data_IF_621247437612
#
_entry.id   IF_621247437612
#
_cell.length_a   1.000
_cell.length_b   1.000
_cell.length_c   1.000
_cell.angle_alpha   90.00
_cell.angle_beta   90.00
_cell.angle_gamma   90.00
#
_symmetry.space_group_name_H-M   'P 1'
#
loop_
_entity.id
_entity.type
_entity.pdbx_description
1 polymer ?
#
# COMPACT_ATOMS: atom_id res chain seq x y z
N UNK A 1 -51.70 -39.25 55.50
CA UNK A 1 -52.00 -40.28 54.42
C UNK A 1 -50.91 -40.26 53.51
N UNK A 2 -50.28 -41.17 53.58
CA UNK A 2 -50.24 -42.22 51.98
C UNK A 2 -49.38 -41.51 50.76
N UNK A 3 -47.66 -41.79 50.98
CA UNK A 3 -47.19 -42.42 50.01
C UNK A 3 -46.97 -41.90 48.35
N UNK A 4 -45.62 -41.92 47.63
CA UNK A 4 -44.54 -43.04 47.88
C UNK A 4 -43.59 -42.15 46.77
N UNK A 5 -42.52 -42.74 46.81
CA UNK A 5 -41.16 -43.36 46.20
C UNK A 5 -40.61 -42.18 45.38
N UNK A 6 -39.01 -41.89 45.21
CA UNK A 6 -37.87 -42.64 45.53
C UNK A 6 -36.91 -42.71 44.24
N UNK A 7 -35.67 -42.49 44.92
CA UNK A 7 -34.02 -43.08 44.36
C UNK A 7 -33.61 -42.92 43.32
N UNK A 8 -32.30 -42.09 42.89
CA UNK A 8 -30.98 -42.11 43.86
C UNK A 8 -29.62 -41.92 42.89
N UNK A 9 -28.86 -41.95 43.71
CA UNK A 9 -27.34 -41.41 42.83
C UNK A 9 -26.37 -42.75 42.64
N UNK A 10 -25.76 -42.27 41.38
CA UNK A 10 -24.62 -42.88 41.76
C UNK A 10 -23.28 -42.28 40.16
N UNK A 11 -22.65 -41.51 40.81
CA UNK A 11 -21.05 -42.17 41.26
C UNK A 11 -20.20 -42.69 39.68
N UNK A 12 -19.70 -42.58 39.05
CA UNK A 12 -18.74 -43.51 38.34
C UNK A 12 -17.18 -42.63 38.20
N UNK A 13 -16.86 -43.84 38.34
CA UNK A 13 -15.36 -44.10 38.83
C UNK A 13 -14.49 -44.69 37.92
N UNK A 14 -13.30 -43.82 38.36
CA UNK A 14 -12.34 -44.12 37.24
C UNK A 14 -11.59 -45.84 37.30
N UNK A 15 -11.75 -46.04 36.26
CA UNK A 15 -10.11 -47.35 36.27
C UNK A 15 -9.40 -47.31 34.97
N UNK A 16 -8.17 -47.42 35.34
CA UNK A 16 -7.14 -47.70 33.77
C UNK A 16 -7.13 -48.78 33.91
N UNK A 17 -6.61 -49.41 32.22
CA UNK A 17 -5.90 -50.81 31.80
C UNK A 17 -5.10 -49.98 30.97
N UNK A 18 -3.79 -50.61 31.24
CA UNK A 18 -3.13 -50.78 30.00
C UNK A 18 -2.73 -51.66 29.44
N UNK A 19 -2.47 -51.73 28.02
CA UNK A 19 -1.90 -52.34 27.16
C UNK A 19 -0.63 -52.34 26.23
N UNK A 20 0.32 -52.86 25.93
CA UNK A 20 1.62 -52.70 25.78
C UNK A 20 1.69 -53.11 24.25
N UNK A 21 2.21 -52.84 23.08
CA UNK A 21 2.90 -53.25 21.87
C UNK A 21 3.43 -52.28 21.67
N UNK A 22 4.81 -52.63 20.89
CA UNK A 22 6.10 -51.98 20.11
C UNK A 22 6.42 -52.21 18.79
N UNK A 23 6.56 -51.06 18.11
CA UNK A 23 7.90 -51.98 16.73
C UNK A 23 6.42 -51.65 15.17
N UNK A 24 7.09 -51.25 14.47
CA UNK A 24 8.10 -50.57 13.38
C UNK A 24 8.50 -49.30 12.58
N UNK A 25 9.06 -48.66 12.34
CA UNK A 25 9.43 -47.92 11.12
C UNK A 25 10.15 -48.78 10.33
N UNK A 26 9.55 -48.73 8.60
CA UNK A 26 10.58 -48.41 7.62
C UNK A 26 10.31 -47.10 6.81
N UNK A 27 11.26 -46.04 6.88
CA UNK A 27 12.43 -46.28 5.55
C UNK A 27 11.65 -46.48 4.08
N UNK A 28 12.18 -45.04 3.69
CA UNK A 28 12.33 -44.36 2.38
C UNK A 28 12.30 -45.59 1.21
N UNK A 29 11.33 -45.05 -0.17
CA UNK A 29 12.00 -45.50 -1.03
C UNK A 29 11.25 -44.27 -2.67
N UNK A 30 12.21 -43.78 -2.93
CA UNK A 30 11.72 -42.78 -4.17
C UNK A 30 11.03 -43.18 -5.47
N UNK A 31 10.67 -42.74 -5.57
CA UNK A 31 10.23 -42.60 -7.08
C UNK A 31 9.12 -41.04 -8.01
N UNK A 32 10.34 -40.92 -9.30
CA UNK A 32 10.06 -40.01 -9.84
C UNK A 32 8.27 -40.32 -11.08
N UNK A 33 7.85 -39.45 -11.17
CA UNK A 33 6.79 -39.78 -12.36
C UNK A 33 5.59 -38.77 -11.79
N UNK A 34 5.11 -37.67 -12.34
CA UNK A 34 4.13 -36.69 -13.15
C UNK A 34 2.74 -36.45 -12.24
N UNK A 35 2.58 -35.14 -12.03
CA UNK A 35 1.30 -34.51 -12.55
C UNK A 35 -0.16 -34.53 -11.72
N UNK A 36 0.46 -33.52 -10.99
CA UNK A 36 -1.21 -32.62 -10.78
C UNK A 36 -0.69 -31.28 -10.29
N UNK A 37 -1.26 -30.30 -10.88
CA UNK A 37 -1.72 -28.87 -10.29
C UNK A 37 -1.52 -28.95 -8.71
N UNK A 38 -0.83 -27.95 -8.14
CA UNK A 38 -0.90 -27.34 -7.24
C UNK A 38 -0.36 -25.62 -7.24
N UNK A 39 -1.96 -25.01 -7.87
CA UNK A 39 -1.26 -23.52 -7.84
C UNK A 39 -1.53 -22.93 -6.36
N UNK A 40 0.00 -23.00 -5.79
CA UNK A 40 0.05 -21.93 -4.73
C UNK A 40 -0.48 -20.70 -5.17
N UNK A 41 -0.44 -20.19 -4.04
CA UNK A 41 -0.97 -18.82 -3.91
C UNK A 41 -0.14 -17.74 -4.26
N UNK A 42 -0.33 -17.16 -5.41
CA UNK A 42 -0.06 -15.61 -5.81
C UNK A 42 -1.21 -14.93 -5.48
N UNK A 43 -0.59 -14.11 -4.18
CA UNK A 43 -1.41 -13.13 -3.67
C UNK A 43 -0.47 -12.05 -4.19
N UNK A 44 -0.86 -10.74 -4.51
CA UNK A 44 -1.11 -9.83 -4.79
C UNK A 44 0.82 -9.54 -5.66
N UNK A 45 0.71 -9.21 -6.63
CA UNK A 45 1.71 -8.56 -7.83
C UNK A 45 1.91 -7.69 -7.83
N UNK A 46 3.10 -7.12 -6.27
CA UNK A 46 3.43 -5.83 -5.75
C UNK A 46 5.04 -5.75 -6.82
N UNK A 47 5.42 -5.15 -7.75
CA UNK A 47 6.48 -4.66 -8.28
C UNK A 47 7.54 -5.49 -7.17
N UNK A 48 8.51 -6.00 -7.72
CA UNK A 48 9.33 -6.37 -6.95
C UNK A 48 10.21 -4.93 -6.05
N UNK A 49 10.13 -4.40 -5.00
CA UNK A 49 10.38 -3.65 -4.25
C UNK A 49 12.21 -3.73 -3.81
N UNK A 50 13.20 -3.27 -3.89
CA UNK A 50 14.45 -3.60 -3.28
C UNK A 50 14.22 -4.00 -2.28
N UNK A 51 14.84 -5.00 -1.70
CA UNK A 51 14.86 -5.42 -0.62
C UNK A 51 15.38 -3.97 1.04
N UNK A 52 14.23 -4.26 2.15
CA UNK A 52 14.39 -3.68 3.12
C UNK A 52 15.76 -2.66 3.49
N UNK A 53 16.09 -1.60 4.01
CA UNK A 53 17.40 -1.36 4.13
C UNK A 53 17.84 -1.46 5.74
N UNK A 54 18.49 -2.61 6.51
CA UNK A 54 19.01 -2.64 7.35
C UNK A 54 18.77 -1.84 8.45
N UNK A 55 18.20 -1.25 9.41
CA UNK A 55 18.00 -0.90 10.40
C UNK A 55 18.89 -1.89 11.58
N UNK A 56 20.41 -1.40 11.63
CA UNK A 56 21.34 -2.15 12.94
C UNK A 56 21.32 -1.24 13.95
N UNK A 57 20.56 -1.63 15.30
CA UNK A 57 21.19 -1.07 16.53
C UNK A 57 20.06 -1.29 17.53
N UNK A 58 20.57 -1.37 18.81
CA UNK A 58 19.76 -0.96 19.83
C UNK A 58 19.65 0.30 20.11
N UNK A 59 18.56 1.02 20.10
CA UNK A 59 17.86 2.24 20.35
C UNK A 59 18.01 2.49 21.57
N UNK A 60 18.77 3.86 21.65
CA UNK A 60 18.63 4.41 23.86
C UNK A 60 17.13 4.42 24.44
N UNK A 61 17.01 3.82 25.26
CA UNK A 61 15.82 3.26 26.10
C UNK A 61 15.16 4.76 26.77
N UNK A 62 14.00 4.19 26.16
CA UNK A 62 12.90 5.39 26.53
C UNK A 62 12.24 6.51 25.32
N UNK A 63 11.73 7.78 25.62
CA UNK A 63 11.39 8.84 24.95
C UNK A 63 11.90 9.81 25.76
N UNK A 64 12.15 10.79 24.90
CA UNK A 64 12.13 12.64 25.90
C UNK A 64 11.46 13.34 25.41
N UNK A 65 11.02 14.16 26.58
CA UNK A 65 10.07 14.76 26.01
C UNK A 65 10.49 16.60 25.97
N UNK A 66 10.27 17.55 25.36
CA UNK A 66 10.42 18.66 25.54
C UNK A 66 9.50 19.63 25.02
N UNK A 67 9.80 20.78 24.71
CA UNK A 67 8.83 21.84 24.20
C UNK A 67 9.16 21.79 22.58
N UNK A 68 7.62 21.45 22.14
CA UNK A 68 7.38 21.15 20.70
C UNK A 68 6.97 22.35 20.04
N UNK A 69 6.14 22.36 19.15
CA UNK A 69 4.97 23.24 18.98
C UNK A 69 3.95 22.96 18.55
N UNK A 70 3.36 21.87 19.85
CA UNK A 70 2.35 21.40 19.90
C UNK A 70 1.71 21.93 21.23
N UNK A 71 3.24 21.62 22.25
CA UNK A 71 3.13 21.71 23.62
C UNK A 71 2.89 23.10 24.00
N UNK A 72 3.31 24.25 23.02
CA UNK A 72 3.03 25.52 23.48
C UNK A 72 1.37 26.16 23.29
N UNK A 73 0.91 25.25 22.37
CA UNK A 73 -0.65 25.80 22.12
C UNK A 73 -1.56 25.86 23.45
N UNK A 74 -2.24 27.07 23.12
CA UNK A 74 -3.64 26.89 24.18
C UNK A 74 -4.36 25.48 24.36
N UNK A 75 -5.07 25.13 25.21
CA UNK A 75 -5.79 24.21 25.45
C UNK A 75 -7.11 23.95 24.69
N UNK A 76 -7.55 25.09 23.96
CA UNK A 76 -8.60 25.17 22.52
C UNK A 76 -8.17 24.77 21.92
N UNK A 77 -6.97 25.16 20.98
CA UNK A 77 -6.16 24.77 19.58
C UNK A 77 -5.88 22.98 20.07
N UNK A 78 -5.32 22.67 21.18
CA UNK A 78 -4.92 21.00 21.28
C UNK A 78 -6.22 20.08 20.94
N UNK A 79 -7.57 21.29 21.84
CA UNK A 79 -8.60 19.84 21.65
C UNK A 79 -9.23 19.63 20.02
N UNK A 80 -8.30 20.81 19.46
CA UNK A 80 -8.45 20.42 18.00
C UNK A 80 -7.72 19.24 17.51
N UNK A 81 -7.03 18.98 17.64
CA UNK A 81 -5.72 18.34 17.40
C UNK A 81 -6.45 16.10 17.21
N UNK A 82 -7.50 16.05 18.29
CA UNK A 82 -8.14 14.66 18.45
C UNK A 82 -8.90 14.51 17.76
N UNK A 83 -8.92 14.45 16.51
CA UNK A 83 -10.25 13.94 15.62
C UNK A 83 -11.33 12.30 15.66
N UNK A 84 -10.44 11.41 16.23
CA UNK A 84 -11.11 10.59 16.25
C UNK A 84 -12.39 10.01 17.80
N UNK A 85 -13.31 9.95 17.46
CA UNK A 85 -14.48 10.05 18.46
C UNK A 85 -14.09 8.34 19.17
N UNK A 86 -13.64 8.67 20.43
CA UNK A 86 -13.69 7.64 21.44
C UNK A 86 -14.07 6.49 21.26
N UNK A 87 -15.58 6.53 20.76
CA UNK A 87 -16.29 5.16 20.79
C UNK A 87 -15.92 4.35 19.45
N UNK A 88 -15.12 5.30 18.50
CA UNK A 88 -14.67 4.00 17.31
C UNK A 88 -13.68 3.71 18.07
N UNK A 89 -12.81 4.39 18.73
CA UNK A 89 -11.21 3.10 19.27
C UNK A 89 -12.00 2.35 20.01
N UNK A 90 -13.40 2.83 20.76
CA UNK A 90 -13.64 1.27 21.82
C UNK A 90 -14.15 0.06 21.08
N UNK A 91 -15.11 0.33 19.93
CA UNK A 91 -15.16 -0.69 19.08
C UNK A 91 -13.88 -1.06 18.13
N UNK A 92 -13.02 -0.47 18.12
CA UNK A 92 -11.84 -1.19 16.89
C UNK A 92 -10.99 -2.29 18.59
N UNK A 93 -11.13 -1.62 19.80
CA UNK A 93 -10.56 -2.66 20.88
C UNK A 93 -11.66 -4.08 20.72
N UNK A 94 -12.57 -3.70 20.66
CA UNK A 94 -13.77 -5.06 20.94
C UNK A 94 -13.55 -5.83 19.68
N UNK A 95 -13.15 -5.27 18.36
CA UNK A 95 -12.63 -5.96 16.83
C UNK A 95 -11.74 -6.79 17.43
N UNK A 96 -10.35 -5.78 17.84
CA UNK A 96 -9.30 -6.74 18.09
C UNK A 96 -9.41 -8.26 19.42
N UNK A 97 -10.18 -7.98 20.13
CA UNK A 97 -10.36 -8.82 21.11
C UNK A 97 -10.80 -10.12 20.91
N UNK A 98 -11.89 -9.85 19.74
CA UNK A 98 -12.67 -10.91 18.90
C UNK A 98 -11.82 -12.23 18.10
N UNK A 99 -10.71 -11.85 17.63
CA UNK A 99 -9.90 -12.45 16.97
C UNK A 99 -9.28 -13.59 17.87
N UNK A 100 -9.47 -14.72 17.43
CA UNK A 100 -9.09 -15.94 18.11
C UNK A 100 -7.54 -16.22 17.87
N UNK A 101 -7.27 -16.33 19.04
CA UNK A 101 -5.31 -16.62 18.91
C UNK A 101 -5.16 -17.11 17.69
N UNK A 102 -4.74 -16.73 16.85
CA UNK A 102 -3.64 -17.71 15.53
C UNK A 102 -2.94 -18.70 15.88
N UNK A 103 -3.32 -20.14 15.48
CA UNK A 103 -2.51 -21.02 15.70
C UNK A 103 -1.54 -21.18 14.29
N UNK A 104 -0.50 -21.06 14.62
CA UNK A 104 0.74 -20.70 14.05
C UNK A 104 0.30 -20.28 12.13
N UNK A 105 0.08 -19.15 11.84
CA UNK A 105 0.35 -18.43 10.33
C UNK A 105 1.88 -18.35 10.23
N UNK A 106 2.39 -18.49 8.91
CA UNK A 106 4.14 -18.51 8.76
C UNK A 106 3.62 -17.05 8.05
N UNK A 107 4.14 -15.97 9.28
CA UNK A 107 4.41 -14.87 8.74
C UNK A 107 5.50 -14.92 7.92
N UNK A 108 5.47 -13.86 7.04
CA UNK A 108 6.83 -14.00 6.01
C UNK A 108 7.02 -12.62 5.46
N UNK A 109 7.66 -11.88 6.93
CA UNK A 109 8.05 -10.58 6.43
C UNK A 109 9.31 -9.83 7.28
N UNK A 110 10.08 -8.77 7.04
CA UNK A 110 11.24 -9.05 7.36
C UNK A 110 10.98 -7.91 9.56
N UNK A 111 11.97 -8.55 9.59
CA UNK A 111 12.04 -7.89 11.55
C UNK A 111 12.11 -6.07 11.60
N UNK A 112 12.02 -5.62 10.41
CA UNK A 112 12.10 -4.29 10.19
C UNK A 112 11.82 -3.84 8.93
N UNK A 113 11.07 -2.69 8.76
CA UNK A 113 10.58 -2.44 7.67
C UNK A 113 10.21 -0.53 7.84
N UNK A 114 11.03 0.24 7.41
CA UNK A 114 10.90 1.76 7.00
C UNK A 114 10.60 1.82 5.75
N UNK A 115 9.15 2.72 4.97
CA UNK A 115 8.83 2.94 3.85
C UNK A 115 9.23 4.72 3.68
N UNK A 116 9.78 4.88 4.50
CA UNK A 116 10.41 6.37 4.41
C UNK A 116 12.02 5.97 3.67
N UNK A 117 12.57 4.42 4.28
CA UNK A 117 13.73 4.29 2.93
C UNK A 117 13.95 2.70 2.97
N UNK A 118 13.18 2.26 2.23
CA UNK A 118 13.05 1.18 1.75
C UNK A 118 13.93 0.87 0.26
N UNK A 119 14.69 0.18 0.45
CA UNK A 119 15.92 0.50 -0.55
C UNK A 119 16.66 1.82 -1.09
N UNK A 120 16.68 2.24 -0.22
CA UNK A 120 17.45 3.65 -0.18
C UNK A 120 16.39 4.68 -0.90
N UNK A 121 14.75 4.14 -0.85
CA UNK A 121 14.35 5.46 -1.76
C UNK A 121 12.81 5.57 -0.14
N UNK A 122 12.63 7.00 -0.11
CA UNK A 122 11.50 6.90 0.58
C UNK A 122 10.37 7.41 -0.43
N UNK A 123 9.44 6.52 0.27
CA UNK A 123 7.73 6.07 -0.98
C UNK A 123 6.91 6.77 0.55
N UNK A 124 7.10 7.58 0.37
CA UNK A 124 5.81 8.68 1.56
C UNK A 124 6.33 10.30 1.89
N UNK A 125 5.22 10.91 1.47
CA UNK A 125 4.90 12.29 1.10
C UNK A 125 5.48 13.00 2.24
N UNK A 126 5.64 14.41 2.24
CA UNK A 126 6.04 15.17 3.64
C UNK A 126 5.35 15.22 4.29
N UNK A 127 5.82 15.72 5.61
CA UNK A 127 4.89 16.03 6.53
C UNK A 127 3.99 17.31 6.38
N UNK A 128 2.50 17.03 6.66
CA UNK A 128 1.62 18.18 6.75
C UNK A 128 1.16 18.40 8.17
N UNK A 129 0.40 19.60 8.09
CA UNK A 129 -0.29 20.50 9.15
C UNK A 129 -1.64 20.71 9.38
N UNK A 130 -2.96 19.88 9.96
CA UNK A 130 -4.13 20.13 10.47
C UNK A 130 -4.44 21.48 10.92
N UNK A 131 -3.37 21.82 11.93
CA UNK A 131 -3.75 22.99 12.73
C UNK A 131 -4.91 22.59 13.50
N UNK A 132 -5.02 23.30 14.03
CA UNK A 132 -6.51 23.44 15.38
C UNK A 132 -7.84 22.80 15.13
N UNK A 133 -7.93 21.62 13.76
CA UNK A 133 -8.80 21.23 13.19
C UNK A 133 -8.98 19.60 13.53
N UNK A 134 -9.60 19.26 14.05
CA UNK A 134 -10.21 17.97 14.46
C UNK A 134 -10.55 16.78 13.37
N UNK A 135 -9.42 16.80 11.88
CA UNK A 135 -9.23 16.23 10.63
C UNK A 135 -8.27 15.41 10.50
N UNK A 136 -7.20 15.34 11.92
CA UNK A 136 -6.76 14.06 12.23
C UNK A 136 -6.98 12.55 11.09
N UNK A 137 -8.35 12.51 10.71
CA UNK A 137 -8.77 10.54 9.98
C UNK A 137 -8.47 11.38 8.58
N UNK A 138 -8.90 12.57 8.42
CA UNK A 138 -8.65 12.90 6.72
C UNK A 138 -6.87 12.71 5.99
N UNK A 139 -6.28 13.35 7.46
CA UNK A 139 -4.78 13.71 7.07
C UNK A 139 -4.28 11.87 7.12
N UNK A 140 -4.35 11.21 8.00
CA UNK A 140 -4.26 9.83 7.80
C UNK A 140 -4.56 8.85 6.67
N UNK A 141 -6.10 8.81 6.20
CA UNK A 141 -6.55 8.36 5.45
C UNK A 141 -5.27 8.58 3.85
N UNK A 142 -5.28 10.22 3.78
CA UNK A 142 -4.42 10.48 2.46
C UNK A 142 -3.50 10.36 2.91
N UNK A 143 -2.30 10.13 3.72
CA UNK A 143 -1.47 9.68 3.54
C UNK A 143 -0.72 8.49 3.36
N UNK A 144 -2.13 7.68 3.92
CA UNK A 144 -2.01 6.73 3.34
C UNK A 144 -1.93 5.92 2.08
N UNK A 145 -3.03 6.83 1.54
CA UNK A 145 -2.91 6.42 0.11
C UNK A 145 -2.35 7.33 -0.59
N UNK A 146 -1.58 7.96 -0.38
CA UNK A 146 -0.73 8.59 -1.07
C UNK A 146 1.01 7.84 -1.38
N UNK A 147 0.92 7.25 -0.34
CA UNK A 147 2.33 6.16 0.35
C UNK A 147 2.26 4.99 -0.64
N UNK A 148 0.49 4.49 -0.71
CA UNK A 148 0.31 3.17 -1.33
C UNK A 148 0.65 3.68 -2.75
N UNK A 149 -0.02 5.00 -3.25
CA UNK A 149 0.38 5.43 -4.82
C UNK A 149 1.32 5.28 -5.34
N UNK A 150 2.52 5.75 -4.70
CA UNK A 150 4.24 6.14 -4.56
C UNK A 150 4.56 4.11 -4.55
N UNK A 151 4.02 3.25 -3.60
CA UNK A 151 4.73 2.51 -4.31
C UNK A 151 3.92 1.05 -5.25
N UNK A 152 2.70 1.30 -5.34
CA UNK A 152 1.77 0.64 -6.63
C UNK A 152 2.65 0.63 -7.78
N UNK A 153 2.26 1.90 -8.04
CA UNK A 153 3.34 2.85 -9.28
C UNK A 153 5.10 2.33 -9.19
N UNK A 154 5.68 2.20 -8.42
CA UNK A 154 7.12 1.83 -8.49
C UNK A 154 7.56 3.03 -8.71
N UNK A 155 7.15 4.13 -8.11
CA UNK A 155 7.65 5.25 -8.41
C UNK A 155 7.82 6.36 -6.83
N UNK A 156 8.55 6.36 -6.20
CA UNK A 156 8.73 7.39 -5.21
C UNK A 156 8.62 8.83 -5.33
N UNK A 157 8.71 8.85 -6.56
CA UNK A 157 8.99 10.20 -7.00
C UNK A 157 7.56 10.81 -7.42
N UNK A 158 6.42 9.68 -7.72
CA UNK A 158 5.05 10.65 -8.14
C UNK A 158 4.32 11.53 -7.12
N UNK A 159 4.98 11.47 -6.13
CA UNK A 159 4.45 12.40 -4.93
C UNK A 159 2.64 13.43 -4.89
N UNK A 160 1.95 12.31 -4.86
CA UNK A 160 0.73 12.94 -4.70
C UNK A 160 0.76 13.52 -3.68
N UNK A 161 -0.45 14.39 -3.98
CA UNK A 161 -0.76 15.72 -3.19
C UNK A 161 -2.45 16.05 -3.53
N UNK A 162 -2.99 14.86 -2.77
CA UNK A 162 -4.58 14.76 -2.55
C UNK A 162 -4.95 15.75 -1.01
N UNK A 163 -6.03 16.51 -1.84
CA UNK A 163 -6.65 17.29 -0.91
C UNK A 163 -7.43 16.57 0.95
N UNK A 164 -6.79 16.90 1.77
CA UNK A 164 -7.48 16.18 2.71
C UNK A 164 -8.61 17.21 2.90
N UNK A 165 -8.77 18.42 2.89
CA UNK A 165 -9.66 18.93 2.66
C UNK A 165 -11.09 18.56 1.81
N UNK A 166 -11.05 18.12 0.96
CA UNK A 166 -11.74 17.46 -0.07
C UNK A 166 -12.56 16.55 0.55
N UNK A 167 -11.76 15.52 0.59
CA UNK A 167 -11.90 13.98 1.65
C UNK A 167 -12.70 14.51 3.22
N UNK A 168 -12.41 15.47 3.79
CA UNK A 168 -12.64 16.00 5.18
C UNK A 168 -14.27 16.88 5.18
N UNK A 169 -14.03 17.33 4.38
CA UNK A 169 -15.65 18.56 4.39
C UNK A 169 -16.62 18.26 3.52
N UNK A 170 -16.27 17.58 2.27
CA UNK A 170 -17.31 17.26 1.45
C UNK A 170 -17.81 15.72 2.17
N UNK A 171 -17.05 15.13 2.95
CA UNK A 171 -17.44 13.68 3.18
C UNK A 171 -18.68 13.98 4.57
N UNK A 172 -18.13 14.51 5.43
CA UNK A 172 -18.59 15.18 6.56
C UNK A 172 -19.24 16.51 6.97
N UNK A 173 -18.75 17.34 6.40
CA UNK A 173 -19.11 18.89 6.35
C UNK A 173 -18.52 19.57 7.34
N UNK A 174 -19.25 20.34 8.55
CA UNK A 174 -18.77 20.94 9.62
C UNK A 174 -18.27 20.16 10.56
N UNK A 175 -17.19 19.36 10.45
CA UNK A 175 -16.59 18.77 11.39
C UNK A 175 -15.14 19.02 12.11
N UNK A 176 -15.11 20.01 11.84
CA UNK A 176 -13.75 20.59 12.46
C UNK A 176 -13.86 20.87 14.06
N UNK A 177 -14.17 20.57 14.43
CA UNK A 177 -14.57 20.54 16.09
C UNK A 177 -15.21 19.38 16.45
N UNK A 178 -15.40 18.60 15.63
CA UNK A 178 -16.40 17.00 16.21
C UNK A 178 -15.70 15.94 15.89
N UNK A 179 -14.56 15.97 14.69
CA UNK A 179 -13.48 15.22 13.94
C UNK A 179 -15.06 14.29 13.22
N UNK A 180 -14.26 12.91 12.45
CA UNK A 180 -14.83 12.17 11.97
C UNK A 180 -14.35 10.35 12.16
N UNK A 181 -15.13 9.69 11.71
CA UNK A 181 -14.62 8.17 11.65
C UNK A 181 -13.96 7.66 10.86
N UNK A 182 -12.79 6.93 10.81
CA UNK A 182 -11.81 6.61 9.75
C UNK A 182 -13.00 5.48 8.64
N UNK A 183 -13.87 4.92 8.53
CA UNK A 183 -14.25 4.17 7.72
C UNK A 183 -15.48 4.75 7.02
N UNK A 184 -16.11 6.08 7.20
CA UNK A 184 -16.42 7.06 6.30
C UNK A 184 -15.93 8.33 5.55
N UNK A 185 -14.76 7.89 5.86
CA UNK A 185 -13.33 8.94 4.46
C UNK A 185 -13.19 7.53 3.69
N UNK A 186 -12.71 6.46 3.59
CA UNK A 186 -12.54 5.40 3.69
C UNK A 186 -13.52 5.27 2.33
N UNK A 187 -14.88 5.00 2.82
CA UNK A 187 -16.03 4.69 2.29
C UNK A 187 -16.28 6.06 0.89
N UNK A 188 -16.09 7.45 1.33
CA UNK A 188 -15.71 8.78 0.82
C UNK A 188 -14.61 8.36 -0.79
N UNK A 189 -13.43 8.07 -0.32
CA UNK A 189 -12.46 8.04 -1.10
C UNK A 189 -12.99 7.03 -2.60
N UNK A 190 -13.62 5.89 -1.56
CA UNK A 190 -13.89 4.62 -2.68
C UNK A 190 -15.12 4.92 -3.94
N UNK A 191 -15.68 5.81 -3.11
CA UNK A 191 -17.15 6.00 -3.77
C UNK A 191 -17.30 7.23 -5.02
N UNK A 192 -16.40 8.19 -3.74
CA UNK A 192 -16.39 9.43 -4.58
C UNK A 192 -15.41 10.41 -5.06
N UNK A 193 -14.02 9.24 -4.47
CA UNK A 193 -12.81 10.36 -4.95
C UNK A 193 -12.28 11.09 -4.27
N UNK A 194 -10.81 11.18 -4.46
CA UNK A 194 -10.20 12.75 -3.26
C UNK A 194 -9.82 13.43 -4.51
N UNK A 195 -10.21 14.79 -4.52
CA UNK A 195 -9.37 16.06 -5.28
C UNK A 195 -8.03 15.91 -4.92
N UNK A 196 -7.26 16.56 -6.07
CA UNK A 196 -5.99 16.78 -5.68
C UNK A 196 -6.06 18.58 -4.53
N UNK A 197 -5.05 18.06 -3.94
CA UNK A 197 -4.69 19.46 -2.83
C UNK A 197 -5.13 21.17 -3.56
N UNK A 198 -4.37 21.11 -5.22
CA UNK A 198 -4.26 22.37 -6.13
C UNK A 198 -5.89 22.60 -6.59
N UNK A 199 -7.10 21.88 -6.48
CA UNK A 199 -8.29 21.87 -7.03
C UNK A 199 -9.49 21.98 -5.63
N UNK A 200 -8.95 22.15 -4.15
CA UNK A 200 -9.30 22.46 -3.06
C UNK A 200 -8.37 22.43 -1.59
N UNK A 201 -7.69 23.42 -1.45
CA UNK A 201 -6.75 23.58 -0.53
C UNK A 201 -6.88 23.69 0.89
N UNK A 202 -6.62 22.98 1.70
CA UNK A 202 -6.58 22.82 3.07
C UNK A 202 -6.62 23.89 3.88
N UNK A 203 -7.42 24.31 4.88
CA UNK A 203 -7.36 25.07 5.88
C UNK A 203 -7.69 24.50 7.36
N UNK A 204 -7.93 24.64 8.44
CA UNK A 204 -7.99 24.63 9.63
C UNK A 204 -9.12 25.17 10.20
N UNK A 205 -10.01 25.37 8.98
CA UNK A 205 -11.57 25.70 10.08
C UNK A 205 -12.64 25.13 8.94
N UNK A 206 -13.61 25.00 9.50
CA UNK A 206 -14.72 24.96 8.37
C UNK A 206 -14.65 25.20 7.36
N UNK A 207 -14.75 24.48 6.16
CA UNK A 207 -14.84 24.71 4.51
C UNK A 207 -16.03 24.46 4.33
N UNK A 208 -17.17 24.90 3.43
CA UNK A 208 -17.90 24.48 2.51
C UNK A 208 -17.57 23.73 1.32
N UNK A 209 -17.84 22.64 1.34
CA UNK A 209 -17.71 21.97 -0.24
C UNK A 209 -18.20 22.54 -1.00
N UNK A 210 -16.90 23.29 -2.03
CA UNK A 210 -16.95 23.69 -3.02
C UNK A 210 -15.66 23.66 -3.79
N UNK A 211 -14.95 22.22 -3.77
CA UNK A 211 -14.03 21.99 -5.09
C UNK A 211 -14.51 22.96 -6.53
N UNK A 212 -12.87 23.31 -6.71
CA UNK A 212 -12.52 23.79 -8.27
C UNK A 212 -13.37 23.13 -9.53
N UNK A 213 -13.76 23.91 -10.38
CA UNK A 213 -14.90 23.48 -11.06
C UNK A 213 -13.86 22.09 -12.31
N UNK A 214 -14.89 21.51 -12.32
CA UNK A 214 -14.19 19.65 -13.16
C UNK A 214 -13.35 19.04 -12.19
N UNK A 215 -13.09 19.07 -10.86
CA UNK A 215 -12.48 18.09 -10.24
C UNK A 215 -12.84 16.53 -10.09
N UNK A 216 -14.34 16.13 -10.89
CA UNK A 216 -14.81 15.09 -11.00
C UNK A 216 -13.35 14.22 -11.87
N UNK A 217 -13.24 15.30 -12.69
CA UNK A 217 -11.64 14.49 -13.58
C UNK A 217 -10.72 14.66 -12.94
N UNK A 218 -10.98 14.92 -11.26
CA UNK A 218 -9.23 15.07 -11.06
C UNK A 218 -9.15 14.18 -9.40
N UNK A 219 -9.72 13.35 -9.34
CA UNK A 219 -10.10 12.18 -8.24
C UNK A 219 -9.27 11.32 -8.10
N UNK A 220 -8.29 10.93 -7.00
CA UNK A 220 -8.14 9.58 -7.05
C UNK A 220 -8.79 8.92 -6.07
N UNK A 221 -9.03 7.67 -6.75
CA UNK A 221 -10.07 6.60 -6.15
C UNK A 221 -9.34 5.31 -5.15
N UNK A 222 -9.67 4.82 -4.16
CA UNK A 222 -9.50 3.47 -3.63
C UNK A 222 -10.28 2.30 -4.08
N UNK A 223 -9.81 1.54 -4.91
CA UNK A 223 -10.83 0.30 -5.03
C UNK A 223 -11.82 -0.44 -4.20
N UNK A 224 -10.96 -0.54 -2.82
CA UNK A 224 -11.90 -0.59 -1.71
C UNK A 224 -11.32 -0.26 -0.56
N UNK A 225 -11.59 -0.51 0.79
CA UNK A 225 -10.86 -0.36 1.82
C UNK A 225 -10.81 -1.86 2.34
N UNK A 226 -9.87 -1.75 3.58
CA UNK A 226 -9.92 -3.69 4.27
C UNK A 226 -9.76 -3.10 6.25
N UNK A 227 -10.49 -3.81 6.74
CA UNK A 227 -9.60 -3.94 8.26
C UNK A 227 -9.06 -5.11 9.02
N UNK A 228 -7.70 -4.84 9.36
CA UNK A 228 -6.88 -5.61 9.86
C UNK A 228 -6.94 -5.64 11.10
N UNK A 229 -6.89 -6.63 11.96
CA UNK A 229 -6.57 -6.61 13.96
C UNK A 229 -5.07 -7.48 13.79
N UNK A 230 -4.63 -7.34 14.97
CA UNK A 230 -3.32 -7.87 15.37
C UNK A 230 -1.97 -7.58 14.55
N UNK A 231 -1.06 -7.77 15.97
CA UNK A 231 0.27 -6.45 15.50
C UNK A 231 1.08 -7.86 14.50
N UNK A 232 0.75 -9.04 14.24
CA UNK A 232 1.52 -10.07 13.14
C UNK A 232 0.76 -9.53 11.77
N UNK A 233 -0.52 -9.21 11.59
CA UNK A 233 -1.43 -9.20 10.19
C UNK A 233 -1.06 -7.64 10.15
N UNK A 234 -1.37 -6.98 10.82
CA UNK A 234 -0.44 -5.41 10.41
C UNK A 234 0.91 -5.41 9.77
N UNK A 235 2.35 -5.83 10.75
CA UNK A 235 2.97 -5.92 9.58
C UNK A 235 2.88 -6.91 8.28
N UNK A 236 2.65 -7.75 8.25
CA UNK A 236 2.43 -8.23 7.34
C UNK A 236 1.49 -7.27 5.79
N UNK A 237 0.58 -6.88 5.84
CA UNK A 237 -0.30 -5.83 5.75
C UNK A 237 1.17 -4.91 5.60
N UNK A 238 1.73 -4.28 5.86
CA UNK A 238 2.81 -3.16 5.61
C UNK A 238 3.68 -4.02 4.53
N UNK A 239 4.58 -4.95 4.56
CA UNK A 239 5.31 -5.55 4.01
C UNK A 239 4.98 -5.99 2.71
N UNK A 240 3.49 -6.20 2.60
CA UNK A 240 2.99 -6.59 1.38
C UNK A 240 2.43 -5.57 0.35
N UNK A 241 1.91 -4.53 0.96
CA UNK A 241 1.29 -3.19 0.39
C UNK A 241 1.38 -1.83 1.00
N UNK A 242 2.09 -2.12 1.66
CA UNK A 242 2.68 -0.85 2.32
C UNK A 242 1.70 0.47 3.13
N UNK A 243 2.06 1.17 3.56
CA UNK A 243 0.90 2.58 5.02
C UNK A 243 -0.11 2.62 4.96
N UNK A 244 -0.82 2.29 6.13
CA UNK A 244 -2.26 2.35 6.49
C UNK A 244 -2.48 3.69 7.67
N UNK A 245 -3.67 3.41 7.65
CA UNK A 245 -4.25 4.42 8.69
C UNK A 245 -4.74 3.47 10.56
N UNK A 246 -4.02 4.01 11.91
CA UNK A 246 -4.27 3.54 12.26
C UNK A 246 -4.81 4.67 13.45
N UNK A 247 -5.94 4.27 14.51
CA UNK A 247 -6.06 5.63 15.43
C UNK A 247 -5.66 5.07 16.97
N UNK A 248 -5.21 5.97 17.50
CA UNK A 248 -4.68 6.20 19.16
C UNK A 248 -4.71 6.79 20.14
N UNK A 249 -4.98 6.81 21.14
CA UNK A 249 -5.07 7.58 22.23
C UNK A 249 -4.21 8.35 22.67
N UNK A 250 -4.48 9.66 22.80
CA UNK A 250 -3.88 10.30 22.78
C UNK A 250 -3.37 10.89 24.29
N UNK A 251 -2.81 11.16 24.96
CA UNK A 251 -2.48 11.41 26.28
C UNK A 251 -1.28 12.47 26.29
N UNK A 252 -1.69 13.53 27.48
CA UNK A 252 -1.22 14.66 27.63
C UNK A 252 0.25 14.95 27.03
N UNK A 253 0.89 14.19 27.98
CA UNK A 253 2.30 13.80 27.41
C UNK A 253 3.54 13.57 26.18
N UNK A 254 2.39 13.35 25.41
CA UNK A 254 2.51 12.93 23.86
C UNK A 254 2.81 14.75 23.50
N UNK A 255 2.07 15.35 23.97
CA UNK A 255 2.22 16.39 23.04
C UNK A 255 3.61 16.90 23.48
N UNK A 256 4.43 16.78 24.33
CA UNK A 256 5.70 16.96 24.55
C UNK A 256 6.87 16.30 23.81
N UNK A 257 6.58 15.30 23.17
CA UNK A 257 7.31 14.08 22.19
C UNK A 257 8.37 14.61 21.86
N UNK A 258 9.22 14.66 21.42
CA UNK A 258 10.58 15.01 20.81
C UNK A 258 11.27 13.88 20.46
N UNK A 259 11.31 12.90 20.88
CA UNK A 259 11.84 11.62 19.96
C UNK A 259 12.03 10.59 21.06
N UNK A 260 12.61 9.00 20.65
CA UNK A 260 12.74 7.47 20.74
C UNK A 260 11.41 7.10 20.84
N UNK A 261 11.41 5.94 21.57
CA UNK A 261 10.26 5.01 21.60
C UNK A 261 9.16 5.27 22.65
N UNK A 262 7.96 6.22 22.13
CA UNK A 262 7.61 6.92 22.89
C UNK A 262 6.38 5.44 23.81
N UNK A 263 5.58 5.69 25.15
CA UNK A 263 5.39 4.99 25.75
C UNK A 263 4.67 6.38 27.36
N UNK A 264 3.39 5.91 27.13
CA UNK A 264 2.55 7.09 27.77
C UNK A 264 3.06 6.68 29.55
N UNK A 265 3.48 7.76 30.17
CA UNK A 265 4.05 7.54 31.25
C UNK A 265 3.56 8.81 32.40
N UNK A 266 2.68 9.87 32.06
CA UNK A 266 2.07 10.63 32.52
C UNK A 266 1.41 11.36 32.16
N UNK A 267 0.03 12.34 32.66
CA UNK A 267 -0.91 13.21 31.88
C UNK A 267 -2.25 12.30 31.65
N UNK A 268 -2.97 13.58 31.55
CA UNK A 268 -4.63 12.83 30.99
C UNK A 268 -4.83 12.41 29.65
N UNK A 269 -6.36 11.76 29.44
CA UNK A 269 -6.46 11.33 28.05
C UNK A 269 -7.06 12.67 27.90
N UNK A 270 -6.48 13.04 26.35
CA UNK A 270 -7.00 14.19 25.79
C UNK A 270 -8.00 13.51 24.51
N UNK A 271 -7.76 12.48 24.18
CA UNK A 271 -8.86 12.48 22.55
C UNK A 271 -8.47 11.11 21.83
N UNK A 272 -9.16 10.45 20.88
CA UNK A 272 -8.34 9.42 20.00
C UNK A 272 -7.82 10.74 18.53
N UNK A 273 -7.02 9.99 18.78
CA UNK A 273 -6.40 10.65 17.05
C UNK A 273 -5.81 9.61 16.25
N UNK A 274 -5.94 9.78 14.97
CA UNK A 274 -5.59 9.26 13.40
C UNK A 274 -4.54 9.76 12.99
N UNK A 275 -3.63 8.35 12.56
CA UNK A 275 -2.28 8.25 12.34
C UNK A 275 -1.68 7.65 11.40
N UNK A 276 -0.83 7.88 10.29
CA UNK A 276 -0.37 6.66 8.94
C UNK A 276 0.65 5.98 9.87
N UNK A 277 0.37 4.12 10.12
CA UNK A 277 1.92 3.43 10.37
C UNK A 277 2.25 3.30 8.76
N UNK A 278 3.71 3.71 8.97
CA UNK A 278 4.78 3.73 7.79
C UNK A 278 5.77 2.51 7.73
N UNK A 279 6.19 1.83 9.29
CA UNK A 279 7.03 1.13 8.86
C UNK A 279 7.14 0.27 11.19
N UNK A 280 8.05 -0.41 11.14
CA UNK A 280 7.99 -1.05 12.65
C UNK A 280 9.67 -1.87 12.68
N UNK A 281 10.23 -2.17 13.72
CA UNK A 281 11.06 -2.60 14.33
C UNK A 281 10.82 -3.41 15.26
N UNK A 282 10.87 -5.04 14.81
CA UNK A 282 11.16 -5.97 16.12
C UNK A 282 12.13 -6.18 17.18
N UNK A 283 13.48 -5.33 16.43
CA UNK A 283 14.39 -5.16 17.74
C UNK A 283 14.30 -4.41 18.68
N UNK A 284 13.51 -3.04 18.21
CA UNK A 284 13.02 -2.19 19.04
C UNK A 284 11.96 -2.51 19.74
N UNK A 285 11.03 -3.21 19.26
CA UNK A 285 9.35 -3.35 19.83
C UNK A 285 8.60 -1.99 19.31
N UNK A 286 8.81 -1.50 17.91
CA UNK A 286 7.65 -0.05 17.90
C UNK A 286 7.48 0.03 16.62
N UNK A 287 6.24 0.64 16.15
CA UNK A 287 6.08 1.20 15.01
C UNK A 287 6.26 2.77 15.25
N UNK A 288 6.77 2.65 13.46
CA UNK A 288 7.47 4.07 12.60
C UNK A 288 6.15 5.21 12.34
N UNK A 289 5.72 5.71 12.79
CA UNK A 289 4.47 6.66 12.70
C UNK A 289 4.99 8.32 11.86
N UNK A 290 4.17 8.07 10.88
CA UNK A 290 3.66 9.87 10.33
C UNK A 290 2.47 10.56 11.17
N UNK A 291 2.92 11.61 11.91
CA UNK A 291 1.68 12.12 11.78
C UNK A 291 1.40 13.92 11.22
N UNK A 292 0.53 14.75 11.63
CA UNK A 292 0.12 15.55 11.19
C UNK A 292 -0.01 16.89 11.73
N UNK A 293 1.06 16.95 12.60
CA UNK A 293 1.08 18.24 13.50
C UNK A 293 2.20 18.97 13.25
N UNK A 294 2.74 18.88 11.71
CA UNK A 294 4.02 19.94 11.14
C UNK A 294 5.53 19.14 11.35
N UNK A 295 6.00 19.65 11.20
CA UNK A 295 7.70 19.41 11.05
C UNK A 295 8.25 19.81 12.34
N UNK A 296 7.72 20.89 13.25
CA UNK A 296 8.07 21.61 14.38
C UNK A 296 7.72 20.28 15.64
N UNK A 297 6.58 19.23 15.73
CA UNK A 297 6.60 18.37 16.37
C UNK A 297 7.12 16.81 16.33
N UNK A 298 7.94 16.43 16.72
CA UNK A 298 8.55 14.94 17.44
C UNK A 298 10.07 14.52 16.44
N UNK A 299 9.75 13.77 15.59
CA UNK A 299 11.27 13.82 15.03
C UNK A 299 10.86 14.27 13.50
N UNK A 300 10.61 15.48 13.44
CA UNK A 300 10.48 16.23 12.30
C UNK A 300 9.27 16.04 11.53
N UNK A 301 7.57 15.58 12.55
CA UNK A 301 6.26 15.05 12.30
C UNK A 301 6.63 13.68 12.48
N UNK A 302 7.50 12.93 12.39
CA UNK A 302 7.33 11.76 12.60
C UNK A 302 7.44 11.26 14.20
N UNK A 303 7.24 10.03 14.52
CA UNK A 303 7.52 9.48 15.82
C UNK A 303 7.56 7.72 15.65
N UNK A 304 7.80 7.24 16.75
CA UNK A 304 7.93 5.73 17.13
C UNK A 304 7.21 5.84 18.36
N UNK A 305 6.21 4.32 18.46
CA UNK A 305 5.40 4.43 19.88
C UNK A 305 5.79 2.70 19.66
N UNK A 306 6.07 2.10 21.17
CA UNK A 306 6.21 0.51 21.33
C UNK A 306 4.95 -0.19 20.82
N UNK A 307 4.88 -1.33 20.74
CA UNK A 307 3.98 -1.91 20.41
C UNK A 307 3.19 -2.08 21.70
N UNK A 308 1.45 -2.53 21.07
CA UNK A 308 0.81 -2.53 22.29
C UNK A 308 0.43 -1.42 23.54
N UNK A 309 1.01 0.16 22.73
CA UNK A 309 1.09 1.12 23.24
C UNK A 309 -0.19 2.10 22.74
N UNK A 310 -1.47 3.19 23.76
CA UNK A 310 -2.17 3.31 22.60
C UNK A 310 -3.36 3.44 22.14
N UNK A 311 -3.67 1.71 22.23
CA UNK A 311 -4.72 1.14 21.08
C UNK A 311 -4.06 1.53 19.77
N UNK A 312 -2.94 1.50 19.34
CA UNK A 312 -2.52 2.08 18.30
C UNK A 312 -2.30 0.51 16.87
N UNK A 313 -2.63 -0.53 17.72
CA UNK A 313 -2.37 -1.53 17.19
C UNK A 313 -3.52 -2.49 17.39
N UNK A 314 -4.89 -1.76 17.96
CA UNK A 314 -5.84 -2.84 17.96
C UNK A 314 -6.60 -2.66 16.19
N UNK A 315 -6.64 -1.72 15.84
CA UNK A 315 -6.61 -1.91 14.38
C UNK A 315 -6.55 -0.90 13.22
N UNK A 316 -6.49 -1.69 12.36
CA UNK A 316 -5.90 -0.65 11.17
C UNK A 316 -6.82 -0.90 9.89
N UNK A 317 -7.17 0.85 9.14
CA UNK A 317 -7.76 1.10 8.16
C UNK A 317 -6.99 1.02 6.80
N UNK A 318 -6.87 -0.27 6.23
CA UNK A 318 -5.98 -0.68 4.96
C UNK A 318 -6.99 -0.10 3.58
N UNK A 319 -6.15 1.49 2.68
CA UNK A 319 -7.07 1.41 1.67
C UNK A 319 -6.08 0.85 1.20
N UNK A 320 -7.26 0.32 -0.49
CA UNK A 320 -7.04 -0.63 -1.51
C UNK A 320 -6.59 0.06 -2.54
N UNK A 321 -5.68 0.67 -3.02
CA UNK A 321 -5.08 1.53 -4.21
C UNK A 321 -5.46 0.35 -5.49
N UNK A 322 -5.97 0.61 -6.74
CA UNK A 322 -5.49 -0.06 -7.91
C UNK A 322 -4.42 -0.79 -8.15
N UNK A 323 -4.03 -1.73 -8.26
CA UNK A 323 -3.01 -2.26 -9.15
C UNK A 323 -2.62 -1.19 -10.78
N UNK A 324 -1.74 -0.29 -10.84
CA UNK A 324 -1.51 0.51 -11.96
C UNK A 324 -1.81 -1.03 -13.41
N UNK A 325 -1.97 -0.13 -14.55
CA UNK A 325 -1.72 -0.72 -15.65
C UNK A 325 -1.69 0.04 -16.42
N UNK A 326 -0.81 -0.08 -17.63
CA UNK A 326 0.13 0.08 -18.79
C UNK A 326 -0.26 0.22 -19.92
N UNK A 327 0.08 1.13 -20.69
CA UNK A 327 -0.35 0.35 -22.18
C UNK A 327 1.08 0.32 -22.77
N UNK A 328 0.77 -0.61 -23.96
CA UNK A 328 2.39 -0.55 -25.17
C UNK A 328 1.36 -0.09 -26.67
N UNK A 329 2.78 0.89 -26.60
CA UNK A 329 2.42 1.20 -27.78
C UNK A 329 4.00 0.58 -29.03
N UNK A 330 2.80 0.39 -29.97
CA UNK A 330 3.69 0.05 -31.05
C UNK A 330 3.62 -0.12 -32.37
N UNK A 331 4.31 0.36 -33.13
CA UNK A 331 4.64 1.54 -34.60
C UNK A 331 5.76 0.55 -35.23
N UNK A 332 5.04 0.39 -36.75
CA UNK A 332 5.97 0.18 -37.65
C UNK A 332 6.71 1.37 -38.47
N UNK A 333 7.62 1.11 -38.83
CA UNK A 333 8.15 2.79 -39.25
C UNK A 333 9.13 2.03 -40.99
N UNK A 334 8.52 2.35 -42.14
CA UNK A 334 7.42 2.73 -42.64
C UNK A 334 6.39 2.18 -42.31
N UNK A 335 5.20 2.62 -42.52
CA UNK A 335 4.03 1.99 -42.01
C UNK A 335 3.62 0.82 -42.61
N UNK A 336 3.60 0.84 -43.96
CA UNK A 336 3.42 -0.26 -44.78
C UNK A 336 4.72 -1.29 -45.16
N UNK A 337 5.54 -1.10 -44.07
CA UNK A 337 6.45 -1.98 -44.29
C UNK A 337 6.48 -2.89 -43.29
N UNK A 338 5.65 -3.64 -42.79
CA UNK A 338 4.89 -4.48 -41.69
C UNK A 338 4.52 -4.07 -40.75
N UNK A 339 3.61 -5.47 -39.75
CA UNK A 339 3.42 -5.33 -38.43
C UNK A 339 3.96 -5.49 -37.74
N UNK A 340 3.41 -5.03 -36.22
CA UNK A 340 3.95 -5.57 -35.13
C UNK A 340 3.02 -6.73 -34.37
N UNK A 341 3.25 -8.32 -34.56
CA UNK A 341 2.23 -8.88 -33.50
C UNK A 341 2.72 -8.94 -31.95
N UNK A 342 1.97 -8.75 -31.24
CA UNK A 342 2.21 -8.97 -30.03
C UNK A 342 1.97 -10.29 -28.88
N UNK A 343 2.13 -10.81 -27.86
CA UNK A 343 1.63 -11.50 -27.26
C UNK A 343 1.93 -11.29 -25.57
N UNK A 344 0.98 -11.43 -24.47
CA UNK A 344 0.03 -11.55 -25.17
C UNK A 344 -1.02 -10.01 -25.79
N UNK A 345 -1.61 -10.43 -26.60
CA UNK A 345 -1.79 -9.24 -27.91
C UNK A 345 -2.81 -7.81 -27.05
N UNK A 346 -3.88 -8.55 -25.72
CA UNK A 346 -4.53 -7.38 -25.27
C UNK A 346 -4.18 -6.28 -24.53
N UNK A 347 -2.85 -6.86 -24.61
CA UNK A 347 -1.25 -5.52 -24.32
C UNK A 347 -0.73 -4.35 -24.78
N UNK A 348 -1.13 -4.37 -26.53
CA UNK A 348 -0.63 -3.54 -27.05
C UNK A 348 -2.27 -3.15 -27.67
N UNK A 349 -3.52 -3.64 -27.53
CA UNK A 349 -4.79 -2.89 -27.69
C UNK A 349 -5.34 -2.49 -26.60
N UNK A 350 -5.04 -2.47 -25.18
CA UNK A 350 -5.81 -1.67 -23.89
C UNK A 350 -4.30 -1.67 -23.01
N UNK A 351 -4.77 -1.80 -21.98
CA UNK A 351 -3.75 -1.73 -20.75
C UNK A 351 -3.47 -3.31 -20.32
N UNK A 352 -2.16 -3.31 -20.04
CA UNK A 352 -0.82 -4.43 -19.10
C UNK A 352 -0.93 -4.69 -17.67
N UNK A 353 -1.05 -5.60 -16.91
CA UNK A 353 -0.16 -5.73 -15.62
C UNK A 353 0.91 -5.04 -15.91
N UNK A 354 1.51 -5.02 -14.24
CA UNK A 354 2.98 -4.80 -14.19
C UNK A 354 3.57 -5.94 -14.55
N UNK A 355 4.66 -5.87 -15.17
CA UNK A 355 5.79 -6.91 -14.87
C UNK A 355 5.33 -8.00 -16.11
N UNK A 356 4.46 -7.54 -17.02
CA UNK A 356 4.03 -8.28 -18.07
C UNK A 356 4.82 -8.35 -18.73
N UNK A 357 5.25 -9.77 -19.35
CA UNK A 357 6.39 -9.51 -20.26
C UNK A 357 5.93 -10.03 -21.60
N UNK A 358 6.09 -9.11 -22.32
CA UNK A 358 4.84 -8.93 -23.95
C UNK A 358 6.51 -9.33 -25.21
N UNK A 359 6.18 -9.88 -25.74
CA UNK A 359 6.57 -11.04 -26.58
C UNK A 359 6.20 -10.13 -28.13
N UNK A 360 7.12 -9.39 -29.12
CA UNK A 360 6.91 -8.81 -29.84
C UNK A 360 7.61 -9.16 -31.13
N UNK A 361 6.91 -9.33 -32.45
CA UNK A 361 7.92 -10.08 -33.47
C UNK A 361 7.24 -8.96 -35.15
N UNK A 362 8.36 -8.20 -35.33
CA UNK A 362 8.04 -7.73 -37.11
C UNK A 362 7.41 -9.04 -37.78
N UNK A 363 6.35 -8.43 -38.54
CA UNK A 363 6.21 -9.36 -39.51
C UNK A 363 6.34 -8.43 -40.93
N UNK A 364 6.74 -8.86 -41.59
CA UNK A 364 7.57 -7.84 -42.58
C UNK A 364 6.33 -7.74 -43.69
N UNK A 365 5.74 -7.40 -44.72
CA UNK A 365 5.09 -6.44 -45.32
C UNK A 365 6.19 -7.20 -46.40
N UNK A 366 5.06 -7.89 -47.96
CA UNK A 366 5.72 -8.18 -49.06
C UNK A 366 6.80 -6.88 -49.69
N UNK A 367 8.26 -7.19 -50.29
CA UNK A 367 9.10 -6.56 -50.29
C UNK A 367 9.83 -5.55 -49.47
N UNK A 368 9.64 -5.83 -48.16
CA UNK A 368 10.18 -5.14 -47.13
C UNK A 368 10.79 -6.48 -46.39
N UNK A 369 12.25 -6.06 -45.44
CA UNK A 369 12.62 -6.93 -44.30
C UNK A 369 12.66 -6.08 -43.23
N UNK A 370 12.88 -6.63 -42.05
CA UNK A 370 12.91 -5.90 -40.60
C UNK A 370 13.93 -5.95 -40.70
N UNK A 371 14.41 -4.34 -40.29
CA UNK A 371 15.45 -4.36 -39.99
C UNK A 371 16.14 -3.57 -38.15
N UNK A 372 15.83 -3.82 -37.41
CA UNK A 372 15.64 -3.35 -36.08
C UNK A 372 14.39 -2.85 -35.44
N UNK A 373 14.91 -2.98 -34.30
CA UNK A 373 13.92 -1.87 -33.26
C UNK A 373 14.83 -0.91 -32.59
N UNK A 374 13.26 0.16 -32.42
CA UNK A 374 13.57 1.10 -31.37
C UNK A 374 12.65 1.61 -30.26
N UNK A 375 12.90 2.46 -29.50
CA UNK A 375 12.08 3.03 -27.76
C UNK A 375 12.49 2.33 -26.99
N UNK A 376 11.65 1.38 -26.82
CA UNK A 376 11.55 0.69 -25.37
C UNK A 376 12.32 -0.59 -25.60
N UNK A 377 12.33 -0.68 -26.78
CA UNK A 377 12.68 -2.45 -27.55
C UNK A 377 14.12 -1.84 -28.18
N UNK A 378 15.17 -2.58 -28.60
CA UNK A 378 16.63 -2.19 -29.29
C UNK A 378 17.17 -3.47 -29.87
N UNK A 379 18.21 -3.62 -30.83
CA UNK A 379 18.95 -4.37 -31.50
C UNK A 379 18.02 -5.17 -32.74
N UNK A 380 18.47 -6.37 -33.44
CA UNK A 380 17.62 -6.73 -34.60
C UNK A 380 17.24 -8.20 -34.07
N UNK A 381 17.37 -8.59 -32.79
CA UNK A 381 16.68 -10.15 -32.78
C UNK A 381 14.72 -9.89 -33.33
N UNK A 382 14.87 -10.90 -33.84
CA UNK A 382 13.16 -10.98 -34.02
C UNK A 382 12.58 -12.32 -33.69
N UNK A 383 11.37 -12.55 -32.73
CA UNK A 383 10.81 -11.82 -31.77
C UNK A 383 11.74 -11.03 -30.72
N UNK A 384 11.23 -10.23 -29.84
CA UNK A 384 11.84 -9.42 -28.86
C UNK A 384 10.97 -9.59 -27.77
N UNK A 385 11.63 -9.03 -26.62
CA UNK A 385 10.52 -9.29 -25.20
C UNK A 385 10.84 -8.07 -24.40
N UNK A 386 10.02 -7.31 -24.27
CA UNK A 386 10.28 -6.41 -23.28
C UNK A 386 9.34 -6.97 -22.00
N UNK A 387 9.55 -6.17 -20.46
CA UNK A 387 9.18 -6.35 -19.52
C UNK A 387 8.33 -5.21 -19.48
N UNK A 388 6.71 -4.95 -18.81
CA UNK A 388 5.94 -4.00 -18.95
C UNK A 388 6.04 -2.98 -17.63
N UNK A 389 7.31 -2.47 -17.14
CA UNK A 389 7.18 -1.98 -15.99
C UNK A 389 6.91 -0.54 -15.73
N UNK A 390 6.70 0.42 -17.13
CA UNK A 390 6.00 1.62 -17.03
C UNK A 390 5.48 1.58 -18.47
N UNK A 391 4.32 2.77 -18.95
CA UNK A 391 4.01 2.83 -20.22
C UNK A 391 4.84 2.54 -21.33
N UNK A 392 5.25 1.51 -22.09
CA UNK A 392 6.20 1.36 -23.52
C UNK A 392 6.00 1.81 -24.72
N UNK A 393 6.77 2.49 -25.58
CA UNK A 393 6.30 2.55 -26.83
C UNK A 393 7.80 2.01 -27.94
N UNK A 394 7.10 1.16 -28.77
CA UNK A 394 7.96 0.36 -29.33
C UNK A 394 7.76 0.77 -30.77
N UNK A 395 8.94 0.53 -31.72
CA UNK A 395 8.79 0.99 -33.13
C UNK A 395 9.74 -0.13 -33.61
N UNK A 396 9.14 -0.85 -35.08
CA UNK A 396 9.42 -1.70 -35.62
C UNK A 396 10.08 -0.83 -37.16
N UNK A 397 11.18 -1.03 -37.06
CA UNK A 397 11.99 -0.93 -38.54
C UNK A 397 12.23 -1.70 -39.65
N UNK A 398 11.73 -1.31 -40.93
CA UNK A 398 11.63 -1.91 -41.88
C UNK A 398 12.50 -1.44 -43.24
N UNK A 399 13.14 -2.26 -43.93
CA UNK A 399 13.94 -1.48 -45.23
C UNK A 399 13.01 -2.63 -46.17
N UNK A 400 12.98 -1.31 -47.28
CA UNK A 400 12.61 -1.99 -48.81
C UNK A 400 13.60 -2.77 -49.67
N UNK A 401 13.49 -3.95 -49.96
CA UNK A 401 14.22 -5.15 -50.55
C UNK A 401 13.69 -4.62 -51.83
N UNK A 402 14.95 -4.15 -52.57
CA UNK A 402 14.95 -4.35 -54.06
C UNK A 402 15.55 -5.37 -54.79
N UNK A 403 14.70 -6.23 -54.69
CA UNK A 403 15.06 -7.74 -55.54
C UNK A 403 14.88 -7.78 -57.29
N UNK A 404 14.56 -6.57 -57.86
CA UNK A 404 14.57 -6.45 -59.11
C UNK A 404 15.51 -4.92 -59.59
N UNK A 405 15.96 -4.13 -58.86
CA UNK A 405 16.89 -3.57 -59.72
C UNK A 405 17.39 -4.10 -60.46
N UNK A 406 16.90 -3.89 -61.95
CA UNK A 406 17.59 -4.30 -63.23
C UNK A 406 17.97 -2.95 -63.67
N UNK A 407 19.65 -3.28 -64.16
CA UNK A 407 19.82 -1.95 -64.18
C UNK A 407 19.03 -1.46 -65.81
N UNK A 408 18.13 -0.22 -65.70
CA UNK A 408 17.65 -0.36 -67.21
C UNK A 408 19.29 0.27 -68.11
N UNK A 409 19.03 -1.04 -68.94
CA UNK A 409 19.80 -1.14 -70.02
C UNK A 409 20.57 0.56 -70.58
N UNK A 410 21.51 1.08 -70.78
CA UNK A 410 21.80 2.41 -71.71
C UNK A 410 21.64 1.84 -73.27
N UNK A 411 20.68 2.27 -73.64
CA UNK A 411 20.68 2.10 -75.36
C UNK A 411 21.48 3.22 -75.74
N UNK A 412 22.48 2.06 -76.90
CA UNK A 412 23.60 3.58 -77.59
C UNK A 412 22.48 4.39 -78.42
N UNK A 413 23.01 5.56 -78.28
CA UNK A 413 22.29 6.55 -78.99
C UNK A 413 23.75 6.29 -80.41
N UNK A 414 23.24 5.70 -81.36
CA UNK A 414 24.15 5.81 -82.82
C UNK A 414 23.65 6.79 -83.45
N UNK A 415 24.74 8.04 -83.36
CA UNK A 415 24.52 9.23 -84.47
C UNK A 415 24.85 8.96 -85.71
N UNK A 416 24.37 8.92 -86.46
CA UNK A 416 24.69 8.61 -87.93
C UNK A 416 25.40 10.19 -88.94
#
# INVERSE_FOLDING_TARGET
MKTKLGVGSALCLLMLVLSSTRLELPVLASLQGEGRQGRGQDVLGVSILPAPTPLVGPEPEGWTAAQTSVSVLSQEDRSGLCGVPLAVIEWEEEQASQQPPMLSASYTYPPALDWRNYGGMNWTTPIRHQGSCASCPAFATVAAIESRLEIAEGDPGLNPNLSEAHLFYCGCGACCGSGAGPISLMEFARDTGIADEGCFPYTALNQACSPCQGWQNRVTKISDWAGVTGVENMKQTLADAGPFEASMIVYSDFYDYSGGVYRHTYGSLEGGHAVTIVGYNDYGGYWIVKNSWGTGWGENGWFRIAYGQCSIDNYAYVPLVAEPSYHVSASASPHEGGVIAAEPPDCVSDTCDPETVVELAAVPSNGYEFSGWSGDASGSENPTSIVVDTNKDVTAHFIFRCDECTPQAFLPIVIR
#
